data_IF_273156983782
#
_entry.id   IF_273156983782
#
_cell.length_a   1.000
_cell.length_b   1.000
_cell.length_c   1.000
_cell.angle_alpha   90.00
_cell.angle_beta   90.00
_cell.angle_gamma   90.00
#
_symmetry.space_group_name_H-M   'P 1'
#
loop_
_entity.id
_entity.type
_entity.pdbx_description
1 polymer ?
#
# COMPACT_ATOMS: atom_id res chain seq x y z
N UNK A 1 -13.12 -18.07 13.30
CA UNK A 1 -12.94 -17.34 14.34
C UNK A 1 -13.41 -17.47 16.06
N UNK A 2 -12.37 -17.59 16.94
CA UNK A 2 -12.59 -18.10 18.67
C UNK A 2 -13.41 -16.92 18.92
N UNK A 3 -14.69 -17.53 19.70
CA UNK A 3 -15.21 -16.29 20.26
C UNK A 3 -14.32 -16.40 21.35
N UNK A 4 -14.20 -16.99 22.68
CA UNK A 4 -13.06 -16.85 23.56
C UNK A 4 -11.87 -15.83 23.71
N UNK A 5 -11.37 -16.27 22.59
CA UNK A 5 -10.07 -15.45 22.14
C UNK A 5 -10.50 -13.99 21.68
N UNK A 6 -11.50 -13.50 21.42
CA UNK A 6 -11.88 -12.44 21.15
C UNK A 6 -12.75 -11.75 22.21
N UNK A 7 -13.27 -12.21 22.87
CA UNK A 7 -13.76 -12.03 24.74
C UNK A 7 -12.45 -11.80 25.21
N UNK A 8 -11.37 -12.29 25.47
CA UNK A 8 -10.31 -12.20 26.55
C UNK A 8 -9.89 -10.75 25.75
N UNK A 9 -9.54 -10.26 24.66
CA UNK A 9 -9.51 -9.16 23.95
C UNK A 9 -9.98 -7.94 24.25
N UNK A 10 -11.34 -8.26 24.17
CA UNK A 10 -12.33 -7.16 24.94
C UNK A 10 -11.95 -6.74 26.08
N UNK A 11 -11.76 -7.62 26.84
CA UNK A 11 -11.69 -7.56 28.03
C UNK A 11 -10.31 -6.89 28.54
N UNK A 12 -9.24 -7.61 28.30
CA UNK A 12 -8.04 -7.01 28.51
C UNK A 12 -7.67 -5.46 28.21
N UNK A 13 -8.11 -4.91 26.81
CA UNK A 13 -8.32 -3.89 25.83
C UNK A 13 -9.19 -2.74 27.27
N UNK A 14 -10.64 -3.40 27.71
CA UNK A 14 -11.28 -2.46 28.21
C UNK A 14 -10.65 -2.04 29.89
N UNK A 15 -9.88 -3.08 30.37
CA UNK A 15 -9.36 -2.94 31.28
C UNK A 15 -8.20 -1.87 31.83
N UNK A 16 -7.26 -2.06 30.45
CA UNK A 16 -5.96 -1.40 30.51
C UNK A 16 -6.79 -0.17 30.05
N UNK A 17 -7.08 0.64 29.92
CA UNK A 17 -8.03 1.90 29.80
C UNK A 17 -8.92 2.24 31.20
N UNK A 18 -9.05 1.23 32.02
CA UNK A 18 -9.14 1.52 33.46
C UNK A 18 -11.01 1.54 33.83
N UNK A 19 -11.89 0.92 32.28
CA UNK A 19 -13.08 1.29 32.33
C UNK A 19 -13.78 -0.21 32.85
N UNK A 20 -15.11 -0.08 33.57
CA UNK A 20 -16.11 -1.28 33.51
C UNK A 20 -16.80 -1.75 32.72
N UNK A 21 -17.24 -2.71 32.54
CA UNK A 21 -18.15 -3.27 31.87
C UNK A 21 -19.11 -2.38 31.63
N UNK A 22 -20.15 -1.72 32.15
CA UNK A 22 -20.59 -0.86 32.31
C UNK A 22 -20.68 0.28 31.40
N UNK A 23 -19.52 0.99 31.68
CA UNK A 23 -18.97 2.03 31.17
C UNK A 23 -18.43 2.04 29.36
N UNK A 24 -18.41 0.61 29.24
CA UNK A 24 -17.92 0.37 27.85
C UNK A 24 -19.66 -0.12 27.35
N UNK A 25 -20.59 -0.45 27.79
CA UNK A 25 -21.51 -0.86 27.33
C UNK A 25 -22.48 0.47 26.91
N UNK A 26 -22.05 1.78 27.67
CA UNK A 26 -22.86 2.89 28.08
C UNK A 26 -22.46 3.58 26.90
N UNK A 27 -20.83 3.23 26.20
CA UNK A 27 -20.27 4.23 25.47
C UNK A 27 -20.80 3.12 23.61
N UNK A 28 -21.47 1.68 23.73
CA UNK A 28 -21.62 1.32 22.67
C UNK A 28 -23.08 1.53 22.48
N UNK A 29 -23.90 1.72 23.40
CA UNK A 29 -25.45 1.61 23.37
C UNK A 29 -26.28 0.55 23.77
N UNK A 30 -25.51 -0.14 24.52
CA UNK A 30 -25.82 -1.96 24.77
C UNK A 30 -26.12 -2.25 25.96
N UNK A 31 -26.45 -3.01 26.65
CA UNK A 31 -26.11 -3.95 27.59
C UNK A 31 -25.07 -4.16 28.66
N UNK A 32 -24.68 -4.16 29.78
CA UNK A 32 -23.54 -4.20 30.07
C UNK A 32 -23.43 -6.17 30.11
N UNK A 33 -24.76 -7.14 29.91
CA UNK A 33 -24.91 -7.94 29.69
C UNK A 33 -24.64 -8.79 28.84
N UNK A 34 -24.63 -7.77 27.52
CA UNK A 34 -23.80 -7.95 25.89
C UNK A 34 -22.29 -7.73 26.37
N UNK A 35 -21.77 -7.37 27.13
CA UNK A 35 -20.36 -6.95 27.12
C UNK A 35 -19.72 -8.07 27.46
N UNK A 36 -20.36 -8.68 29.29
CA UNK A 36 -20.24 -9.97 29.48
C UNK A 36 -20.58 -11.00 28.93
N UNK A 37 -21.51 -11.04 27.95
CA UNK A 37 -21.16 -12.03 26.92
C UNK A 37 -20.59 -12.55 26.05
N UNK A 38 -19.68 -11.29 25.45
CA UNK A 38 -18.50 -11.36 24.59
C UNK A 38 -17.59 -11.82 25.33
N UNK A 39 -16.95 -10.69 26.29
CA UNK A 39 -15.88 -11.04 27.25
C UNK A 39 -15.43 -12.47 27.76
N UNK A 40 -16.84 -13.06 27.97
CA UNK A 40 -17.03 -15.05 28.10
C UNK A 40 -16.73 -15.70 27.16
N UNK A 41 -16.66 -15.20 26.17
CA UNK A 41 -17.08 -16.07 24.90
C UNK A 41 -18.18 -16.51 24.24
N UNK A 42 -19.39 -16.06 24.97
CA UNK A 42 -20.10 -16.73 24.86
C UNK A 42 -21.55 -16.08 23.80
N UNK A 43 -20.61 -15.58 22.95
CA UNK A 43 -21.23 -14.73 21.67
C UNK A 43 -20.24 -13.35 20.87
N UNK A 44 -20.69 -13.12 20.00
CA UNK A 44 -19.62 -12.09 19.30
C UNK A 44 -20.64 -10.63 19.33
N UNK A 45 -20.09 -9.63 19.55
CA UNK A 45 -20.35 -8.46 18.90
C UNK A 45 -21.28 -8.62 17.42
N UNK A 46 -22.35 -7.70 17.47
CA UNK A 46 -22.96 -7.66 16.17
C UNK A 46 -22.01 -6.70 15.35
N UNK A 47 -21.93 -7.30 14.08
CA UNK A 47 -21.19 -6.63 13.00
C UNK A 47 -20.76 -5.20 12.66
N UNK A 48 -22.10 -4.50 12.95
CA UNK A 48 -22.37 -2.80 13.22
C UNK A 48 -21.78 -2.65 14.46
N UNK A 49 -21.63 -3.14 15.26
CA UNK A 49 -20.90 -2.59 16.61
C UNK A 49 -19.17 -2.77 16.90
N UNK A 50 -18.84 -3.61 15.95
CA UNK A 50 -17.50 -4.22 15.77
C UNK A 50 -16.61 -2.81 15.88
N UNK A 51 -16.87 -1.52 14.53
CA UNK A 51 -15.96 -0.30 14.50
C UNK A 51 -16.30 0.62 15.75
N UNK A 52 -17.30 0.65 16.04
CA UNK A 52 -17.72 1.46 17.17
C UNK A 52 -16.45 0.72 18.90
N UNK A 53 -16.47 -0.59 18.76
CA UNK A 53 -15.76 -1.57 19.78
C UNK A 53 -14.48 -0.84 19.70
N UNK A 54 -14.10 -1.18 18.56
CA UNK A 54 -12.75 -0.95 18.24
C UNK A 54 -12.04 0.15 18.59
N UNK A 55 -13.24 1.50 17.97
CA UNK A 55 -12.66 3.17 18.29
C UNK A 55 -12.59 3.31 20.17
N UNK A 56 -13.96 2.64 20.74
CA UNK A 56 -14.15 3.25 21.97
C UNK A 56 -13.30 1.78 22.61
N UNK A 57 -11.92 0.93 21.94
CA UNK A 57 -10.95 0.34 23.03
C UNK A 57 -9.75 0.22 22.09
N UNK A 58 -9.72 1.57 21.46
CA UNK A 58 -8.62 2.77 20.76
C UNK A 58 -7.48 1.61 20.14
N UNK A 59 -8.48 0.88 19.29
CA UNK A 59 -7.43 -0.36 18.49
C UNK A 59 -7.99 -0.53 17.03
N UNK A 60 -7.18 -0.74 16.27
CA UNK A 60 -7.86 -1.25 14.85
C UNK A 60 -9.48 -2.19 14.88
N UNK A 61 -9.77 -2.95 13.94
CA UNK A 61 -10.67 -3.88 14.15
C UNK A 61 -9.29 -5.30 13.73
N UNK A 62 -9.00 -4.93 13.20
CA UNK A 62 -7.75 -6.21 13.11
C UNK A 62 -7.11 -6.75 14.41
N UNK A 63 -6.65 -5.24 15.43
CA UNK A 63 -6.38 -6.00 16.16
C UNK A 63 -7.36 -6.55 17.61
N UNK A 64 -8.31 -5.89 17.20
CA UNK A 64 -9.83 -6.58 17.97
C UNK A 64 -10.14 -8.05 17.28
N UNK A 65 -10.09 -8.38 16.37
CA UNK A 65 -10.51 -9.49 15.51
C UNK A 65 -9.25 -10.27 15.88
N UNK A 66 -8.26 -10.27 15.75
CA UNK A 66 -6.68 -10.68 15.93
C UNK A 66 -6.07 -11.36 17.47
N UNK A 67 -6.52 -10.49 17.80
CA UNK A 67 -6.60 -10.26 19.48
C UNK A 67 -4.72 -10.53 19.63
N UNK A 68 -4.28 -9.29 19.29
CA UNK A 68 -2.88 -9.87 19.28
C UNK A 68 -2.48 -8.09 18.83
N UNK A 69 -1.26 -7.57 19.48
CA UNK A 69 -0.68 -6.44 19.15
C UNK A 69 0.21 -6.68 17.56
N UNK A 70 -0.43 -5.90 16.77
CA UNK A 70 0.15 -5.59 15.09
C UNK A 70 1.56 -5.52 15.31
N UNK A 71 2.11 -6.43 15.48
CA UNK A 71 3.38 -6.08 15.73
C UNK A 71 4.57 -6.17 14.61
N UNK A 72 5.03 -5.28 13.93
CA UNK A 72 5.92 -5.12 12.62
C UNK A 72 6.81 -6.07 12.52
N UNK A 73 6.59 -6.87 11.48
CA UNK A 73 7.77 -8.03 11.17
C UNK A 73 8.70 -7.82 10.38
N UNK A 74 8.59 -6.45 10.14
CA UNK A 74 9.30 -5.99 9.12
C UNK A 74 9.71 -7.13 7.30
N UNK A 75 8.64 -7.60 7.43
CA UNK A 75 8.38 -8.56 6.19
C UNK A 75 8.62 -7.92 4.52
N UNK A 76 8.23 -6.56 4.24
CA UNK A 76 8.47 -6.13 3.61
C UNK A 76 9.86 -5.27 3.30
N UNK A 77 10.68 -5.86 3.65
CA UNK A 77 12.15 -5.18 3.67
C UNK A 77 12.93 -5.09 2.33
N UNK A 78 12.56 -5.69 1.05
CA UNK A 78 13.25 -5.82 0.03
C UNK A 78 12.73 -5.08 -1.24
N UNK A 79 13.22 -3.76 -1.39
CA UNK A 79 13.13 -3.19 -2.20
C UNK A 79 12.82 -3.06 -3.33
N UNK A 80 13.55 -4.57 -3.84
CA UNK A 80 14.05 -5.23 -5.77
C UNK A 80 12.08 -5.97 -5.62
N UNK A 81 11.10 -6.13 -4.43
CA UNK A 81 10.13 -6.29 -4.77
C UNK A 81 8.99 -5.55 -4.78
N UNK A 82 9.33 -4.09 -5.09
CA UNK A 82 8.49 -2.82 -5.02
C UNK A 82 7.29 -2.91 -5.57
N UNK A 83 6.28 -2.70 -5.37
CA UNK A 83 4.98 -2.58 -6.97
C UNK A 83 4.54 -1.52 -6.68
N UNK A 84 4.27 -1.26 -8.43
CA UNK A 84 3.90 0.10 -8.60
C UNK A 84 2.29 -0.07 -9.00
N UNK A 85 1.57 1.04 -8.76
CA UNK A 85 0.28 1.09 -9.17
C UNK A 85 0.07 2.47 -9.56
N UNK A 86 -0.71 2.20 -10.79
CA UNK A 86 -1.69 3.79 -11.35
C UNK A 86 -2.76 3.21 -11.96
N UNK A 87 -3.50 5.13 -10.91
CA UNK A 87 -4.84 5.29 -11.61
C UNK A 87 -4.99 5.50 -12.90
N UNK A 88 -5.53 4.69 -13.76
CA UNK A 88 -6.05 5.01 -14.87
C UNK A 88 -7.40 6.14 -15.00
N UNK A 89 -8.11 6.87 -14.17
CA UNK A 89 -9.04 7.68 -14.37
C UNK A 89 -7.87 9.07 -13.95
N UNK A 90 -7.14 9.14 -12.70
CA UNK A 90 -6.15 10.61 -12.63
C UNK A 90 -4.76 10.69 -12.82
N UNK A 91 -4.42 9.60 -12.73
CA UNK A 91 -2.47 8.83 -13.03
C UNK A 91 -1.97 9.28 -12.04
N UNK A 92 -2.80 9.06 -10.91
CA UNK A 92 -2.29 9.06 -9.44
C UNK A 92 -1.13 7.91 -9.16
N UNK A 93 0.38 7.57 -9.10
CA UNK A 93 1.22 6.57 -8.88
C UNK A 93 1.01 6.52 -7.39
N UNK A 94 0.97 5.01 -7.32
CA UNK A 94 0.98 4.60 -5.73
C UNK A 94 2.26 3.30 -5.87
N UNK A 95 2.95 3.82 -4.89
CA UNK A 95 4.21 2.60 -4.79
C UNK A 95 3.98 1.54 -3.22
N UNK A 96 4.18 0.54 -2.94
CA UNK A 96 4.35 -0.72 -2.05
C UNK A 96 5.37 -1.57 -1.73
N UNK A 97 5.89 -1.44 -0.54
CA UNK A 97 7.27 -2.71 -0.23
C UNK A 97 6.68 -3.86 -0.74
N UNK A 98 5.36 -4.05 -0.40
CA UNK A 98 4.92 -5.84 0.19
C UNK A 98 2.96 -5.29 -0.23
N UNK A 99 2.62 -6.68 0.15
CA UNK A 99 1.20 -6.74 -0.53
C UNK A 99 0.10 -5.53 0.19
N UNK A 100 -0.27 -4.81 -0.89
CA UNK A 100 -1.34 -3.99 -0.14
C UNK A 100 -2.29 -3.63 -0.81
N UNK A 101 -3.59 -3.84 -0.37
CA UNK A 101 -4.91 -3.18 -1.53
C UNK A 101 -4.65 -2.05 -1.39
N UNK A 102 -4.52 -1.16 -2.72
CA UNK A 102 -4.50 -0.05 -2.96
C UNK A 102 -5.95 0.71 -3.91
N UNK A 103 -6.14 1.65 -3.54
CA UNK A 103 -7.25 2.07 -4.19
C UNK A 103 -7.22 3.60 -4.84
N UNK A 104 -7.61 4.31 -5.55
CA UNK A 104 -7.70 5.50 -6.24
C UNK A 104 -9.03 6.09 -7.04
N UNK A 105 -9.79 6.97 -6.92
CA UNK A 105 -10.64 7.64 -7.24
C UNK A 105 -12.60 6.33 -7.31
N UNK A 106 -12.29 5.42 -6.19
CA UNK A 106 -12.87 4.38 -6.09
C UNK A 106 -13.13 3.32 -7.12
N UNK A 107 -11.72 3.07 -7.32
CA UNK A 107 -11.17 2.00 -8.10
C UNK A 107 -9.93 0.92 -6.78
N UNK A 108 -10.49 -0.36 -7.19
CA UNK A 108 -8.57 -1.39 -6.17
C UNK A 108 -7.72 -1.27 -7.66
N UNK A 109 -6.82 -0.81 -6.98
CA UNK A 109 -5.61 -0.61 -8.46
C UNK A 109 -4.80 -2.12 -7.99
N UNK A 110 -4.51 -3.01 -9.12
CA UNK A 110 -3.96 -3.79 -8.76
C UNK A 110 -2.37 -3.32 -9.34
N UNK A 111 -1.66 -4.51 -8.54
CA UNK A 111 0.29 -4.23 -9.23
C UNK A 111 0.05 -3.86 -10.26
N UNK A 112 0.93 -3.40 -11.13
CA UNK A 112 1.78 -3.76 -12.12
C UNK A 112 2.50 -4.39 -12.66
N UNK A 113 2.63 -5.20 -13.49
CA UNK A 113 3.26 -6.32 -13.74
C UNK A 113 3.77 -5.50 -14.85
N UNK A 114 5.61 -5.44 -15.10
CA UNK A 114 6.57 -4.89 -15.79
C UNK A 114 6.50 -5.96 -16.90
N UNK A 115 6.66 -5.48 -18.08
CA UNK A 115 6.91 -6.01 -19.98
C UNK A 115 8.07 -5.62 -19.64
N UNK A 116 8.78 -6.99 -20.78
CA UNK A 116 10.04 -6.57 -21.32
C UNK A 116 10.49 -5.58 -22.39
N UNK A 117 11.01 -4.69 -22.79
CA UNK A 117 11.28 -3.89 -23.86
C UNK A 117 10.49 -4.72 -25.15
N UNK A 118 10.60 -3.57 -26.32
CA UNK A 118 9.72 -4.08 -27.40
C UNK A 118 10.34 -3.01 -28.44
N UNK A 119 10.14 -3.00 -29.75
CA UNK A 119 10.33 -2.21 -30.74
C UNK A 119 9.83 -0.25 -30.64
N UNK A 120 9.11 -0.28 -30.13
CA UNK A 120 8.63 0.99 -29.65
C UNK A 120 8.64 1.72 -28.69
N UNK A 121 8.46 0.52 -27.57
CA UNK A 121 9.17 0.60 -26.44
C UNK A 121 10.88 0.12 -25.91
N UNK A 122 11.58 1.13 -25.98
CA UNK A 122 12.98 0.72 -25.54
C UNK A 122 13.81 1.81 -25.09
N UNK A 123 14.72 1.67 -24.00
CA UNK A 123 15.21 2.85 -23.28
C UNK A 123 16.61 2.79 -23.86
N UNK A 124 17.39 4.27 -24.33
CA UNK A 124 18.33 4.35 -24.43
C UNK A 124 19.18 4.41 -22.89
N UNK A 125 20.40 4.34 -22.19
CA UNK A 125 21.08 4.26 -21.57
C UNK A 125 22.66 4.93 -22.26
N UNK A 126 22.66 6.13 -21.37
CA UNK A 126 24.20 6.68 -21.52
C UNK A 126 24.77 6.73 -20.17
N UNK A 127 25.65 6.15 -20.11
CA UNK A 127 26.92 6.57 -18.57
C UNK A 127 27.48 7.88 -18.88
N UNK A 128 26.94 8.79 -17.82
CA UNK A 128 28.03 9.89 -17.80
C UNK A 128 28.38 10.21 -16.47
N UNK A 129 29.62 10.33 -16.32
CA UNK A 129 30.68 10.21 -14.79
C UNK A 129 29.82 9.16 -13.98
N UNK A 130 28.85 9.78 -13.06
CA UNK A 130 28.44 8.72 -11.76
C UNK A 130 26.97 9.04 -12.10
N UNK A 131 26.14 9.37 -13.57
CA UNK A 131 24.76 9.35 -13.68
C UNK A 131 24.63 8.57 -14.64
N UNK A 132 23.66 8.21 -14.97
CA UNK A 132 22.45 7.41 -16.10
C UNK A 132 21.81 8.38 -16.66
N UNK A 133 21.84 9.28 -17.93
CA UNK A 133 21.34 9.47 -18.33
C UNK A 133 20.45 8.37 -19.36
N UNK A 134 19.02 8.34 -19.25
CA UNK A 134 17.98 8.37 -19.34
C UNK A 134 17.69 8.35 -20.70
N UNK A 135 16.86 7.88 -21.71
CA UNK A 135 15.85 8.23 -23.16
C UNK A 135 15.08 7.13 -23.80
N UNK A 136 13.99 7.56 -23.76
CA UNK A 136 13.08 6.96 -24.65
C UNK A 136 12.66 7.34 -25.94
N UNK A 137 12.61 7.01 -26.70
CA UNK A 137 12.33 7.39 -28.16
C UNK A 137 10.58 6.99 -28.15
N UNK A 138 10.35 8.25 -27.96
CA UNK A 138 8.90 7.90 -27.74
C UNK A 138 8.05 8.91 -28.10
N UNK A 139 6.49 8.95 -28.72
CA UNK A 139 5.95 10.02 -29.30
C UNK A 139 5.30 11.07 -28.47
N UNK A 140 5.34 11.04 -27.16
CA UNK A 140 4.97 11.64 -26.20
C UNK A 140 4.21 12.75 -26.32
N UNK A 141 2.80 12.54 -26.96
CA UNK A 141 1.85 13.21 -26.86
C UNK A 141 0.56 13.35 -26.17
N UNK A 142 -0.32 14.06 -25.67
CA UNK A 142 -1.76 14.27 -24.80
C UNK A 142 -1.63 13.17 -24.87
N UNK A 143 -2.13 12.02 -25.54
CA UNK A 143 -2.96 10.90 -25.78
C UNK A 143 -2.00 9.39 -25.24
N UNK A 144 -1.04 9.64 -25.57
CA UNK A 144 0.25 8.37 -25.33
C UNK A 144 1.39 9.12 -24.90
N UNK A 145 2.05 8.92 -23.69
CA UNK A 145 3.30 9.44 -23.40
C UNK A 145 3.54 8.83 -22.47
N UNK A 146 5.07 8.68 -22.45
CA UNK A 146 5.87 8.24 -20.52
C UNK A 146 5.78 8.92 -19.14
N UNK A 147 4.40 8.33 -18.57
CA UNK A 147 4.08 8.61 -17.83
C UNK A 147 5.34 9.08 -16.38
N UNK A 148 6.31 8.39 -15.92
CA UNK A 148 7.15 8.36 -14.91
C UNK A 148 8.42 7.48 -15.54
N UNK A 149 9.93 8.06 -15.09
CA UNK A 149 10.80 6.93 -15.03
C UNK A 149 11.29 6.93 -13.35
N UNK A 150 11.59 5.56 -13.67
CA UNK A 150 11.78 4.94 -12.06
C UNK A 150 13.41 4.61 -12.38
N UNK A 151 14.19 4.49 -11.30
CA UNK A 151 15.39 4.02 -11.10
C UNK A 151 15.41 3.17 -9.80
N UNK A 152 15.02 2.12 -9.77
CA UNK A 152 14.95 1.04 -8.16
C UNK A 152 16.66 1.01 -7.84
N UNK A 153 16.41 1.26 -6.63
CA UNK A 153 17.86 1.14 -5.57
C UNK A 153 17.50 -0.09 -4.82
N UNK A 154 18.70 -0.59 -4.25
CA UNK A 154 18.37 -2.09 -2.65
C UNK A 154 18.24 -1.09 -1.82
N UNK A 155 18.17 0.45 -1.60
CA UNK A 155 17.59 0.72 -0.34
C UNK A 155 16.58 2.31 -0.95
N UNK A 156 15.88 2.45 -1.80
CA UNK A 156 15.02 2.84 -2.32
C UNK A 156 14.46 3.37 -3.80
N UNK A 157 13.84 4.12 -4.13
CA UNK A 157 13.43 4.32 -5.76
C UNK A 157 13.40 5.57 -5.91
N UNK A 158 14.05 6.22 -6.81
CA UNK A 158 14.16 7.73 -7.33
C UNK A 158 13.30 7.58 -9.02
N UNK A 159 12.30 8.52 -8.59
CA UNK A 159 11.02 8.56 -9.45
C UNK A 159 11.15 9.96 -10.30
N UNK A 160 11.28 9.90 -11.60
CA UNK A 160 11.00 11.25 -12.18
C UNK A 160 9.47 11.04 -13.00
N UNK A 161 8.27 12.00 -12.23
CA UNK A 161 7.30 12.11 -13.42
C UNK A 161 7.28 12.81 -14.57
N UNK A 162 6.88 12.37 -15.57
CA UNK A 162 7.29 13.10 -17.24
C UNK A 162 5.78 13.12 -17.73
N UNK A 163 5.65 14.68 -18.14
CA UNK A 163 4.43 14.52 -19.04
C UNK A 163 4.03 15.06 -20.13
N UNK A 164 2.97 14.88 -20.81
CA UNK A 164 2.86 15.18 -22.23
C UNK A 164 3.40 16.08 -22.89
N UNK A 165 3.92 16.72 -24.38
CA UNK A 165 4.84 17.40 -24.91
C UNK A 165 5.78 17.79 -23.99
N UNK A 166 6.16 16.57 -23.58
CA UNK A 166 8.12 16.84 -23.00
C UNK A 166 8.59 15.53 -23.46
N UNK A 167 10.04 15.85 -23.06
CA UNK A 167 10.73 14.71 -23.30
C UNK A 167 10.91 13.48 -22.23
N UNK A 168 10.82 12.38 -23.30
CA UNK A 168 10.92 11.29 -22.44
C UNK A 168 12.26 10.75 -21.88
N UNK A 169 13.04 11.40 -21.03
CA UNK A 169 14.22 11.37 -20.45
C UNK A 169 14.00 11.92 -18.92
N UNK A 170 15.30 11.19 -18.15
CA UNK A 170 16.08 11.65 -17.27
C UNK A 170 17.45 11.31 -16.80
N UNK A 171 17.16 11.93 -15.26
CA UNK A 171 19.32 11.52 -15.03
C UNK A 171 18.80 10.87 -13.47
N UNK A 172 19.49 9.98 -13.86
CA UNK A 172 20.02 9.14 -12.11
C UNK A 172 20.91 8.80 -11.89
N UNK A 173 21.23 8.92 -10.28
CA UNK A 173 22.83 8.44 -9.87
C UNK A 173 22.88 6.30 -9.88
N UNK A 174 23.61 6.52 -10.88
CA UNK A 174 24.65 5.06 -10.95
C UNK A 174 24.33 3.92 -9.49
N UNK A 175 24.88 4.72 -8.67
CA UNK A 175 25.28 4.25 -7.26
C UNK A 175 24.20 3.57 -6.78
N UNK A 176 24.61 1.84 -6.78
CA UNK A 176 23.18 1.21 -6.45
C UNK A 176 21.76 1.03 -7.06
N UNK A 177 21.73 2.04 -8.30
CA UNK A 177 20.80 1.65 -9.68
C UNK A 177 20.99 -0.11 -9.66
N UNK A 178 19.47 -0.66 -9.61
CA UNK A 178 19.38 -2.25 -9.95
C UNK A 178 19.18 -2.73 -11.11
N UNK A 179 18.11 -1.50 -11.39
CA UNK A 179 17.05 -1.95 -12.85
C UNK A 179 16.81 -0.43 -12.88
N UNK A 180 15.67 0.23 -13.89
CA UNK A 180 15.08 0.97 -14.24
C UNK A 180 13.70 0.36 -14.99
N UNK A 181 12.47 1.00 -14.92
CA UNK A 181 11.59 1.00 -15.13
C UNK A 181 11.02 2.55 -15.76
N UNK A 182 9.92 2.01 -16.93
CA UNK A 182 9.44 2.82 -17.16
C UNK A 182 7.70 2.85 -17.32
N UNK A 183 6.70 3.62 -17.45
CA UNK A 183 5.44 3.73 -17.42
C UNK A 183 4.74 4.06 -18.52
N UNK A 184 4.61 3.50 -19.53
CA UNK A 184 3.51 4.18 -20.87
C UNK A 184 2.16 4.41 -20.42
N UNK A 185 1.59 4.92 -20.17
CA UNK A 185 0.07 5.63 -19.86
C UNK A 185 -1.03 4.50 -21.03
N UNK A 186 -0.18 4.06 -21.91
CA UNK A 186 -1.63 2.91 -22.86
C UNK A 186 -0.72 1.21 -22.76
N UNK A 187 0.09 1.27 -23.11
CA UNK A 187 0.89 0.08 -22.97
C UNK A 187 1.70 -0.56 -21.67
N UNK A 188 1.53 0.04 -20.14
CA UNK A 188 1.42 -0.34 -19.32
C UNK A 188 3.17 0.30 -18.48
N UNK A 189 3.61 -0.77 -17.95
CA UNK A 189 5.06 -1.05 -17.20
C UNK A 189 6.25 -1.44 -17.77
N UNK A 190 7.37 -0.88 -17.99
CA UNK A 190 8.43 -1.89 -18.76
C UNK A 190 9.56 -1.51 -17.67
N UNK A 191 10.74 -2.44 -17.73
CA UNK A 191 11.37 -3.04 -16.89
C UNK A 191 12.68 -3.07 -17.85
N UNK A 192 13.65 -2.52 -17.43
CA UNK A 192 15.25 -2.52 -17.97
C UNK A 192 16.52 -2.97 -17.07
N UNK A 193 16.93 -3.94 -17.16
CA UNK A 193 17.93 -4.42 -15.86
C UNK A 193 19.71 -3.87 -16.09
#
# INVERSE_FOLDING_TARGET
MNAQKIGNVISELREAKGMTQAQLAQRLNVSDKAISKWETGRGYPDISLVEPLADALGVSIIELLKGKDIVNTNKSFNMMRMKFHVCPICGNIITSTGEAVVSCCGIVLPPLEPEAEDEKHWLGLEKTEDEYYVTIPHEMSKKHYISFIAAVKDDGVEMKKLYAEGNAEARFKISRTKYILYYCNIHGLFKVE
#
